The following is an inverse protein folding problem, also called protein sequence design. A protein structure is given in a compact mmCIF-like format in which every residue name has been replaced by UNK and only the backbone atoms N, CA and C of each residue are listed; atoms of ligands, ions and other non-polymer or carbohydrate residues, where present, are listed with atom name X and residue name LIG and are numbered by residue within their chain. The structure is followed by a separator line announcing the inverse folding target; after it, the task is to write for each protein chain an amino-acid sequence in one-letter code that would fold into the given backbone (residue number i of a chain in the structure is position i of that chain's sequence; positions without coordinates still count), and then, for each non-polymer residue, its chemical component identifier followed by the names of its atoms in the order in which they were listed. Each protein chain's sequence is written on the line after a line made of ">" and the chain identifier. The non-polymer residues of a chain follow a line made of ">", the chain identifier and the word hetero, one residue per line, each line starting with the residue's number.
data_IF_942284787355
#
_entry.id   IF_942284787355
#
_cell.length_a   1.000
_cell.length_b   1.000
_cell.length_c   1.000
_cell.angle_alpha   90.00
_cell.angle_beta   90.00
_cell.angle_gamma   90.00
#
_symmetry.space_group_name_H-M   'P 1'
#
loop_
_entity.id
_entity.type
_entity.pdbx_description
1 polymer ?
#
# COMPACT_ATOMS: atom_id res chain seq x y z
N UNK A 1 11.24 3.78 27.83
CA UNK A 1 11.32 5.20 27.32
C UNK A 1 12.75 5.46 26.46
N UNK A 2 12.60 5.58 25.00
CA UNK A 2 13.27 5.98 24.23
C UNK A 2 13.84 7.07 23.84
N UNK A 3 15.21 6.75 24.40
CA UNK A 3 16.20 7.78 24.54
C UNK A 3 16.38 9.27 23.35
N UNK A 4 15.82 10.38 23.37
CA UNK A 4 16.54 11.31 22.47
C UNK A 4 17.69 11.31 21.47
N UNK A 5 17.92 10.28 21.46
CA UNK A 5 19.71 9.94 20.76
C UNK A 5 19.07 9.08 19.11
N UNK A 6 18.25 8.30 19.39
CA UNK A 6 18.03 7.79 18.18
C UNK A 6 16.91 8.69 17.25
N UNK A 7 16.61 9.82 17.57
CA UNK A 7 15.81 10.92 16.67
C UNK A 7 17.03 11.66 15.90
N UNK A 8 18.24 11.64 16.40
CA UNK A 8 19.21 12.40 15.79
C UNK A 8 19.60 11.83 14.53
N UNK A 9 19.58 10.40 14.46
CA UNK A 9 20.71 9.93 13.39
C UNK A 9 19.92 10.05 11.75
N UNK A 10 18.64 10.48 11.54
CA UNK A 10 18.07 10.81 10.70
C UNK A 10 17.86 12.35 10.27
N UNK A 11 19.22 12.50 10.86
CA UNK A 11 19.18 14.25 10.08
C UNK A 11 20.46 14.31 9.27
N UNK A 12 20.61 14.90 8.21
CA UNK A 12 21.72 15.01 7.04
C UNK A 12 21.43 14.23 5.95
N UNK A 13 20.86 14.81 4.69
CA UNK A 13 22.03 16.10 3.92
C UNK A 13 20.13 15.87 3.10
N UNK A 14 20.09 17.58 2.53
CA UNK A 14 19.13 17.53 1.38
C UNK A 14 19.69 19.13 0.57
N UNK A 15 20.07 18.93 -0.57
CA UNK A 15 20.10 20.06 -1.36
C UNK A 15 19.17 20.18 -1.92
N UNK A 16 18.76 21.97 -1.80
CA UNK A 16 17.73 22.24 -2.43
C UNK A 16 16.46 22.07 -3.29
N UNK A 17 15.37 22.86 -2.40
CA UNK A 17 14.23 22.93 -3.03
C UNK A 17 13.75 24.05 -1.81
N UNK A 18 13.69 25.10 -2.90
CA UNK A 18 13.60 26.81 -2.05
C UNK A 18 11.78 26.74 -1.61
N UNK A 19 10.78 25.70 -1.47
CA UNK A 19 9.94 25.64 -0.83
C UNK A 19 10.04 24.86 0.89
N UNK A 20 9.70 26.11 1.67
CA UNK A 20 9.60 25.47 3.19
C UNK A 20 8.34 24.15 2.81
N UNK A 21 9.20 23.38 3.14
CA UNK A 21 7.89 22.31 3.91
C UNK A 21 7.37 22.70 5.41
N UNK A 22 5.93 22.51 5.38
CA UNK A 22 5.11 22.98 6.65
C UNK A 22 5.28 21.87 7.53
N UNK A 23 4.88 22.32 8.84
CA UNK A 23 4.52 21.44 10.16
C UNK A 23 2.72 21.48 10.03
N UNK A 24 2.15 20.01 9.86
CA UNK A 24 1.08 19.58 10.65
C UNK A 24 0.52 20.71 11.65
N UNK A 25 -0.27 21.48 11.54
CA UNK A 25 -0.41 22.47 13.15
C UNK A 25 -1.51 21.15 13.83
N UNK A 26 -1.74 22.00 14.81
CA UNK A 26 -3.59 22.00 15.59
C UNK A 26 -4.29 22.53 14.69
N UNK A 27 -4.12 23.89 14.22
CA UNK A 27 -4.94 24.99 13.31
C UNK A 27 -5.41 23.99 11.94
N UNK A 28 -4.22 23.65 11.65
CA UNK A 28 -4.59 22.83 10.13
C UNK A 28 -5.54 21.78 10.09
N UNK A 29 -5.24 20.59 11.37
CA UNK A 29 -6.06 19.29 11.31
C UNK A 29 -7.46 20.38 11.87
N UNK A 30 -8.02 21.30 12.58
CA UNK A 30 -9.30 21.60 12.94
C UNK A 30 -10.12 22.56 11.84
N UNK A 31 -9.79 22.65 10.60
CA UNK A 31 -10.08 22.76 9.09
C UNK A 31 -11.23 21.65 8.81
N UNK A 32 -11.98 22.38 8.31
CA UNK A 32 -12.91 21.43 7.64
C UNK A 32 -12.33 20.96 6.41
N UNK A 33 -11.94 21.64 5.24
CA UNK A 33 -11.21 20.59 4.11
C UNK A 33 -9.91 20.88 4.15
N UNK A 34 -8.94 19.74 3.81
CA UNK A 34 -7.18 19.54 4.02
C UNK A 34 -6.91 19.08 3.11
N UNK A 35 -5.59 19.17 2.48
CA UNK A 35 -4.94 18.98 1.49
C UNK A 35 -3.52 19.02 1.39
N UNK A 36 -2.89 17.79 1.80
CA UNK A 36 -1.57 17.51 1.80
C UNK A 36 -0.89 16.96 1.17
N UNK A 37 0.34 17.39 0.49
CA UNK A 37 1.15 16.10 -0.27
C UNK A 37 2.35 15.81 0.50
N UNK A 38 2.77 14.71 0.39
CA UNK A 38 4.41 14.27 1.03
C UNK A 38 5.20 14.51 0.29
N UNK A 39 6.56 15.27 0.51
CA UNK A 39 7.77 15.36 -0.16
C UNK A 39 8.68 13.99 0.30
N UNK A 40 8.28 13.04 1.55
CA UNK A 40 9.34 11.77 1.81
C UNK A 40 9.04 10.56 0.65
N UNK A 41 9.60 10.25 0.54
CA UNK A 41 9.47 8.98 -0.41
C UNK A 41 9.14 7.62 0.81
N UNK A 42 9.70 7.70 1.76
CA UNK A 42 9.77 6.59 2.62
C UNK A 42 7.83 6.20 3.36
N UNK A 43 7.98 4.69 2.31
CA UNK A 43 6.48 4.24 2.55
C UNK A 43 6.54 3.94 4.16
N UNK A 44 6.68 3.72 5.21
CA UNK A 44 6.40 4.07 6.51
C UNK A 44 5.93 4.93 7.13
N UNK A 45 6.90 6.02 6.81
CA UNK A 45 6.57 7.50 7.19
C UNK A 45 5.20 8.28 6.31
N UNK A 46 5.44 7.75 5.13
CA UNK A 46 3.88 8.11 4.79
C UNK A 46 2.31 7.80 5.51
N UNK A 47 2.78 6.09 5.52
CA UNK A 47 1.81 5.25 6.03
C UNK A 47 1.48 6.15 7.81
N UNK A 48 2.45 6.39 8.14
CA UNK A 48 2.22 6.90 9.53
C UNK A 48 1.75 8.43 9.39
N UNK A 49 1.62 9.21 8.24
CA UNK A 49 1.23 10.43 8.16
C UNK A 49 -0.01 10.18 7.87
N UNK A 50 -0.67 9.43 7.17
CA UNK A 50 -1.78 8.87 6.84
C UNK A 50 -2.49 8.60 8.20
N UNK A 51 -1.91 7.86 8.71
CA UNK A 51 -2.84 7.10 9.72
C UNK A 51 -2.72 8.36 11.08
N UNK A 52 -1.78 9.31 11.26
CA UNK A 52 -1.67 10.72 12.20
C UNK A 52 -3.03 11.63 11.86
N UNK A 53 -3.50 11.47 10.35
CA UNK A 53 -4.37 12.84 9.74
C UNK A 53 -5.51 11.76 10.60
N UNK A 54 -5.53 10.51 9.44
CA UNK A 54 -6.94 10.00 10.28
C UNK A 54 -7.04 9.69 11.72
N UNK A 55 -6.68 9.83 12.43
CA UNK A 55 -6.50 9.57 14.19
C UNK A 55 -6.90 11.17 14.67
N UNK A 56 -6.26 12.29 14.20
CA UNK A 56 -5.89 13.71 14.78
C UNK A 56 -6.32 14.58 14.25
N UNK A 57 -6.97 14.46 13.14
CA UNK A 57 -7.94 15.53 12.47
C UNK A 57 -9.29 15.36 13.25
N UNK A 58 -9.84 16.92 13.01
CA UNK A 58 -11.39 17.21 13.34
C UNK A 58 -12.27 15.65 12.71
N UNK A 59 -13.03 15.16 13.51
CA UNK A 59 -13.85 14.20 12.86
C UNK A 59 -15.00 14.60 11.60
N UNK A 60 -15.35 16.32 12.03
CA UNK A 60 -16.01 16.23 10.67
C UNK A 60 -15.28 16.72 9.13
N UNK A 61 -14.01 16.56 9.45
CA UNK A 61 -13.32 17.39 8.44
C UNK A 61 -12.84 16.38 6.93
N UNK A 62 -13.08 16.68 5.78
CA UNK A 62 -12.54 16.10 4.81
C UNK A 62 -10.96 16.14 4.08
N UNK A 63 -10.64 15.29 3.96
CA UNK A 63 -8.93 15.60 3.88
C UNK A 63 -8.84 14.61 2.52
N UNK A 64 -7.90 15.32 1.85
CA UNK A 64 -6.86 14.84 0.94
C UNK A 64 -4.91 14.48 1.22
N UNK A 65 -4.99 13.35 0.67
CA UNK A 65 -3.60 13.29 1.17
C UNK A 65 -2.61 12.35 -0.17
N UNK A 66 -1.92 13.09 -0.58
CA UNK A 66 -1.10 12.49 -1.97
C UNK A 66 0.52 12.31 -1.66
N UNK A 67 0.61 11.34 -2.43
CA UNK A 67 2.25 11.07 -1.48
C UNK A 67 2.86 9.61 -3.17
N UNK A 68 4.22 9.62 -2.87
CA UNK A 68 4.91 8.58 -3.97
C UNK A 68 5.61 8.13 -2.96
N UNK A 69 6.11 6.36 -2.88
CA UNK A 69 6.96 5.56 -2.11
C UNK A 69 8.15 5.51 -3.08
N UNK A 70 9.49 5.43 -2.44
CA UNK A 70 10.64 4.71 -2.79
C UNK A 70 10.04 3.25 -3.13
N UNK A 71 10.87 2.36 -4.00
CA UNK A 71 10.21 0.99 -4.38
C UNK A 71 9.77 0.08 -3.06
N UNK A 72 8.32 -0.45 -2.87
CA UNK A 72 8.27 -1.33 -2.44
C UNK A 72 7.10 -2.60 -2.29
N UNK A 73 7.14 -3.39 -1.38
CA UNK A 73 5.85 -4.25 -1.36
C UNK A 73 4.95 -3.52 -0.14
N UNK A 74 3.68 -3.75 -0.60
CA UNK A 74 2.56 -3.05 0.92
C UNK A 74 1.80 -4.54 0.60
N UNK A 75 1.57 -5.01 1.44
CA UNK A 75 0.55 -6.32 2.05
C UNK A 75 -0.63 -5.00 3.02
N UNK A 76 -2.14 -5.52 2.63
CA UNK A 76 -2.83 -5.65 3.82
C UNK A 76 -2.66 -5.81 4.96
N UNK A 77 -3.60 -5.90 6.02
CA UNK A 77 -3.71 -6.38 7.28
C UNK A 77 -3.56 -7.14 7.48
N UNK A 78 -4.23 -7.60 7.08
CA UNK A 78 -4.66 -9.36 6.95
C UNK A 78 -4.33 -10.55 6.49
N UNK A 79 -2.74 -10.08 5.56
CA UNK A 79 -2.56 -10.99 4.79
C UNK A 79 -1.15 -11.88 5.61
N UNK A 80 -0.41 -12.71 4.46
CA UNK A 80 0.33 -13.68 5.25
C UNK A 80 1.30 -13.04 4.29
N UNK A 81 2.51 -12.79 4.88
CA UNK A 81 3.55 -12.08 3.56
C UNK A 81 4.25 -13.44 3.15
N UNK A 82 4.73 -14.67 3.84
CA UNK A 82 5.21 -15.62 2.90
C UNK A 82 3.71 -16.34 1.94
N UNK A 83 2.58 -16.30 1.76
CA UNK A 83 1.93 -16.24 0.68
C UNK A 83 1.56 -15.47 -0.72
N UNK A 84 1.90 -13.97 -0.06
CA UNK A 84 1.68 -12.88 -0.77
C UNK A 84 2.92 -12.42 -1.47
N UNK A 85 4.26 -12.89 -1.39
CA UNK A 85 5.30 -11.81 -1.32
C UNK A 85 6.33 -13.38 -1.55
N UNK A 86 6.93 -12.82 -2.88
CA UNK A 86 8.55 -13.77 -2.91
C UNK A 86 9.40 -13.08 -2.02
N UNK A 87 9.51 -13.52 -1.00
CA UNK A 87 10.26 -12.82 -0.07
C UNK A 87 11.78 -13.37 -0.07
N UNK A 88 12.26 -14.17 -1.16
CA UNK A 88 13.76 -14.93 -0.78
C UNK A 88 14.26 -13.84 -2.57
N UNK A 89 13.04 -13.45 -3.41
CA UNK A 89 13.76 -12.41 -4.31
C UNK A 89 13.68 -11.31 -4.20
N UNK A 90 12.96 -10.80 -3.11
CA UNK A 90 12.74 -9.42 -2.47
C UNK A 90 13.80 -9.25 -1.61
N UNK A 91 14.62 -10.40 -0.84
CA UNK A 91 15.47 -10.36 -0.50
C UNK A 91 17.10 -10.07 -0.94
N UNK A 92 16.68 -10.48 -2.10
CA UNK A 92 18.04 -10.65 -3.12
C UNK A 92 17.76 -8.84 -4.22
N UNK A 93 17.30 -8.39 -3.75
CA UNK A 93 17.34 -7.30 -4.30
C UNK A 93 17.83 -5.80 -3.17
N UNK A 94 18.37 -6.51 -2.09
CA UNK A 94 19.11 -5.70 -0.55
C UNK A 94 20.01 -4.65 -0.98
N UNK A 95 20.73 -4.79 -2.43
CA UNK A 95 22.27 -4.47 -1.97
C UNK A 95 22.68 -3.75 -3.37
N UNK A 96 22.03 -2.19 -3.32
CA UNK A 96 23.17 -1.58 -3.74
C UNK A 96 23.28 0.01 -2.70
N UNK A 97 25.07 -0.09 -2.72
CA UNK A 97 25.15 1.49 -1.94
C UNK A 97 24.51 1.30 -0.43
N UNK A 98 24.08 0.10 0.36
CA UNK A 98 23.14 0.31 1.44
C UNK A 98 21.89 0.80 1.60
N UNK A 99 21.42 0.72 0.12
CA UNK A 99 19.33 0.91 0.65
C UNK A 99 19.18 -0.51 0.26
N UNK A 100 17.98 -0.45 0.34
CA UNK A 100 17.17 -1.76 0.33
C UNK A 100 16.56 -1.25 -1.36
N UNK A 101 16.50 -1.90 -2.35
CA UNK A 101 15.61 -1.68 -3.83
C UNK A 101 14.41 -1.88 -3.04
N UNK A 102 13.75 -2.87 -2.70
CA UNK A 102 12.60 -2.33 -1.92
C UNK A 102 12.24 -2.53 -0.27
N UNK A 103 11.12 -2.00 -0.05
CA UNK A 103 10.73 -2.07 1.28
C UNK A 103 9.89 -3.04 1.06
N UNK A 104 9.14 -3.50 2.70
CA UNK A 104 8.01 -4.93 2.50
C UNK A 104 7.48 -3.60 4.13
N UNK A 105 6.52 -3.68 3.76
CA UNK A 105 5.27 -2.55 4.34
C UNK A 105 3.83 -3.41 4.69
N UNK A 106 3.73 -3.37 6.23
CA UNK A 106 2.19 -3.96 6.05
C UNK A 106 1.32 -2.10 6.56
N UNK A 107 0.27 -2.39 5.77
CA UNK A 107 -0.48 -0.99 6.07
C UNK A 107 -1.33 -1.43 7.07
N UNK A 108 -2.63 -0.41 7.61
CA UNK A 108 -3.08 -0.87 8.59
C UNK A 108 -4.95 -0.64 7.99
N UNK A 109 -5.12 -0.34 6.67
CA UNK A 109 -6.62 -1.22 5.30
C UNK A 109 -5.84 -2.31 5.27
N UNK A 110 -7.35 -2.70 5.25
CA UNK A 110 -7.67 -4.26 4.55
C UNK A 110 -7.25 -4.27 2.51
N UNK A 111 -7.56 -5.08 2.39
CA UNK A 111 -7.00 -5.77 0.73
C UNK A 111 -5.87 -6.07 0.65
N UNK A 112 -5.80 -6.78 -1.07
CA UNK A 112 -4.45 -7.53 -1.47
C UNK A 112 -3.04 -6.83 -1.70
N UNK A 113 -2.28 -7.41 -1.98
CA UNK A 113 -0.98 -6.81 -2.18
C UNK A 113 -0.44 -6.05 -3.19
N UNK A 114 0.15 -4.94 -3.02
CA UNK A 114 0.74 -4.30 -4.25
C UNK A 114 2.18 -3.76 -4.22
N UNK A 115 2.52 -3.49 -5.49
CA UNK A 115 3.82 -2.85 -5.79
C UNK A 115 3.97 -1.49 -6.10
N UNK A 116 4.89 -0.54 -5.13
CA UNK A 116 5.25 0.40 -5.55
C UNK A 116 6.25 0.69 -5.72
N UNK A 117 6.85 1.75 -6.59
CA UNK A 117 7.76 2.79 -6.81
C UNK A 117 7.46 4.14 -7.35
N UNK A 118 8.84 4.96 -8.33
CA UNK A 118 8.47 6.36 -8.31
C UNK A 118 7.51 6.46 -9.35
N UNK A 119 6.94 5.64 -10.21
CA UNK A 119 6.09 6.01 -11.31
C UNK A 119 4.31 5.64 -10.95
N UNK A 120 4.49 5.07 -9.61
CA UNK A 120 3.17 4.73 -8.77
C UNK A 120 3.14 5.93 -7.99
N UNK A 121 1.89 6.76 -8.44
CA UNK A 121 1.36 7.33 -7.06
C UNK A 121 0.36 7.28 -5.97
N UNK A 122 0.33 8.24 -4.97
CA UNK A 122 -0.83 7.09 -4.11
C UNK A 122 -2.04 8.17 -3.53
N UNK A 123 -2.98 8.47 -3.27
CA UNK A 123 -4.12 9.17 -3.15
C UNK A 123 -4.58 8.39 -1.68
N UNK A 124 -5.29 9.18 -1.09
CA UNK A 124 -5.88 9.26 0.21
C UNK A 124 -6.98 10.09 0.25
N UNK A 125 -8.26 10.04 0.83
CA UNK A 125 -9.05 10.42 0.88
C UNK A 125 -10.09 10.34 2.54
N UNK A 126 -9.82 10.97 3.44
CA UNK A 126 -10.06 10.94 5.20
C UNK A 126 -11.64 11.71 5.17
N UNK A 127 -12.52 11.10 5.81
CA UNK A 127 -13.74 11.96 5.76
C UNK A 127 -14.71 11.39 6.71
N UNK A 128 -15.41 11.75 7.29
CA UNK A 128 -16.81 11.68 8.38
C UNK A 128 -17.23 10.03 7.96
N UNK A 129 -17.10 9.12 8.67
CA UNK A 129 -17.55 7.97 8.66
C UNK A 129 -19.15 7.83 8.12
N UNK A 130 -20.15 8.80 8.67
CA UNK A 130 -21.86 8.74 8.19
C UNK A 130 -21.97 9.38 5.96
N UNK A 131 -20.75 9.36 5.63
CA UNK A 131 -20.64 10.31 4.37
C UNK A 131 -19.71 9.08 3.94
N UNK A 132 -20.00 7.77 4.10
CA UNK A 132 -18.95 6.65 3.61
C UNK A 132 -19.72 6.04 2.51
N UNK A 133 -19.32 6.00 1.26
CA UNK A 133 -19.78 5.46 0.11
C UNK A 133 -18.46 5.11 -0.49
N UNK A 134 -18.62 3.68 -0.96
CA UNK A 134 -17.09 3.01 -1.23
C UNK A 134 -16.56 3.67 -2.48
N UNK A 135 -17.25 3.98 -3.19
CA UNK A 135 -16.59 4.28 -4.84
C UNK A 135 -16.66 5.89 -4.97
N UNK A 136 -16.64 6.68 -3.63
CA UNK A 136 -16.96 8.39 -4.20
C UNK A 136 -15.44 8.63 -4.28
N UNK A 137 -14.71 8.36 -3.72
CA UNK A 137 -13.54 8.65 -4.09
C UNK A 137 -12.13 8.27 -5.07
N UNK A 138 -12.82 6.67 -5.34
CA UNK A 138 -12.16 6.36 -6.58
C UNK A 138 -13.18 7.44 -7.95
N UNK A 139 -14.51 7.26 -7.77
CA UNK A 139 -15.31 8.19 -9.20
C UNK A 139 -14.47 9.63 -8.97
N UNK A 140 -13.98 10.09 -8.37
CA UNK A 140 -13.08 11.23 -8.13
C UNK A 140 -11.85 11.11 -8.81
N UNK A 141 -11.24 10.46 -8.53
CA UNK A 141 -9.34 9.88 -9.10
C UNK A 141 -10.39 9.29 -10.48
N UNK A 142 -11.49 9.61 -10.96
CA UNK A 142 -11.40 8.53 -12.23
C UNK A 142 -12.01 10.11 -13.44
N UNK A 143 -12.79 10.99 -12.52
CA UNK A 143 -12.60 12.10 -13.31
C UNK A 143 -11.51 13.01 -13.24
N UNK A 144 -10.84 13.23 -12.39
CA UNK A 144 -9.44 13.96 -12.35
C UNK A 144 -8.60 13.09 -13.95
N UNK A 145 -8.66 12.12 -13.99
CA UNK A 145 -7.99 11.47 -14.99
C UNK A 145 -8.87 11.94 -16.50
N UNK A 146 -9.98 11.53 -16.51
CA UNK A 146 -10.53 11.98 -17.60
C UNK A 146 -10.83 13.52 -18.04
N UNK A 147 -10.47 14.61 -16.82
CA UNK A 147 -10.26 15.95 -17.26
C UNK A 147 -8.82 16.02 -17.79
N UNK A 148 -7.68 15.00 -17.47
CA UNK A 148 -6.51 15.31 -18.11
C UNK A 148 -6.21 14.64 -19.68
N UNK A 149 -7.41 13.73 -20.31
CA UNK A 149 -7.66 13.52 -21.64
C UNK A 149 -7.52 12.04 -21.84
N UNK A 150 -7.51 11.55 -20.41
CA UNK A 150 -7.16 9.75 -20.39
C UNK A 150 -9.07 9.00 -20.55
N UNK A 151 -8.65 8.16 -21.40
CA UNK A 151 -10.06 7.61 -22.18
C UNK A 151 -10.32 6.39 -21.00
N UNK A 152 -11.44 5.43 -21.12
CA UNK A 152 -11.71 4.17 -21.00
C UNK A 152 -11.67 4.15 -19.46
N UNK A 153 -11.07 5.46 -18.84
CA UNK A 153 -11.22 4.99 -17.31
C UNK A 153 -12.48 4.89 -16.61
N UNK A 154 -12.72 3.73 -15.73
CA UNK A 154 -14.11 3.88 -14.79
C UNK A 154 -13.55 2.94 -13.40
N UNK A 155 -14.59 2.76 -12.64
CA UNK A 155 -14.53 1.92 -11.11
C UNK A 155 -15.22 0.71 -11.80
N UNK A 156 -14.78 -0.62 -11.63
CA UNK A 156 -15.42 -1.67 -11.79
C UNK A 156 -16.25 -2.34 -10.41
N UNK A 157 -16.15 -3.00 -10.66
CA UNK A 157 -17.52 -3.85 -9.63
C UNK A 157 -16.65 -4.32 -8.32
N UNK A 158 -15.11 -4.32 -8.51
CA UNK A 158 -14.48 -4.80 -7.16
C UNK A 158 -14.12 -3.39 -6.76
N UNK A 159 -14.28 -2.44 -6.83
CA UNK A 159 -14.12 -0.88 -6.64
C UNK A 159 -12.51 -0.61 -6.48
N UNK A 160 -11.59 -1.01 -8.30
CA UNK A 160 -10.74 -0.91 -8.81
C UNK A 160 -11.31 0.35 -10.04
N UNK A 161 -10.02 1.03 -10.12
CA UNK A 161 -9.95 2.05 -11.36
C UNK A 161 -9.39 1.26 -12.46
N UNK A 162 -9.86 0.67 -13.36
CA UNK A 162 -9.86 -0.38 -14.44
C UNK A 162 -9.59 1.08 -15.42
N UNK A 163 -8.47 0.67 -17.25
CA UNK A 163 -8.73 1.21 -18.39
C UNK A 163 -8.79 0.02 -19.35
N UNK A 164 -9.87 0.68 -20.02
CA UNK A 164 -9.99 -0.27 -21.46
C UNK A 164 -9.40 0.76 -22.23
N UNK A 165 -8.25 -0.48 -22.96
CA UNK A 165 -7.42 -0.20 -24.05
C UNK A 165 -8.20 -0.78 -25.46
N UNK A 166 -7.91 -0.28 -26.54
CA UNK A 166 -8.27 -0.39 -27.75
C UNK A 166 -6.98 -1.31 -28.44
N UNK A 167 -6.52 -2.32 -28.88
CA UNK A 167 -5.73 -2.51 -29.48
C UNK A 167 -6.20 -2.70 -30.98
N UNK A 168 -5.76 -1.74 -32.15
CA UNK A 168 -6.02 -1.63 -33.30
C UNK A 168 -5.58 -2.73 -34.31
N UNK A 169 -4.95 -2.92 -33.57
CA UNK A 169 -4.03 -4.63 -34.29
C UNK A 169 -4.46 -6.10 -34.08
N UNK A 170 -5.56 -5.96 -32.64
CA UNK A 170 -6.28 -7.35 -32.03
C UNK A 170 -7.16 -8.04 -32.51
N UNK A 171 -6.80 -9.25 -33.16
CA UNK A 171 -7.91 -9.96 -33.73
C UNK A 171 -9.53 -9.88 -33.27
N UNK A 172 -9.92 -9.30 -32.14
CA UNK A 172 -11.10 -8.84 -31.44
C UNK A 172 -11.48 -7.43 -31.65
N UNK A 173 -12.54 -7.19 -31.43
CA UNK A 173 -12.95 -5.32 -31.47
C UNK A 173 -13.14 -4.95 -30.27
N UNK A 174 -12.80 -5.92 -29.15
CA UNK A 174 -13.47 -5.57 -27.59
C UNK A 174 -12.34 -5.63 -26.97
N UNK A 175 -12.17 -4.20 -26.16
CA UNK A 175 -11.38 -3.70 -25.78
C UNK A 175 -10.53 -4.43 -24.68
N UNK A 176 -9.67 -4.42 -24.59
CA UNK A 176 -8.45 -4.92 -23.00
C UNK A 176 -9.15 -4.07 -21.83
N UNK A 177 -9.33 -4.96 -20.44
CA UNK A 177 -9.28 -4.14 -19.39
C UNK A 177 -8.12 -4.51 -18.20
N UNK A 178 -7.87 -2.97 -18.48
CA UNK A 178 -6.57 -3.59 -17.89
C UNK A 178 -6.75 -2.77 -16.21
N UNK A 179 -6.06 -3.12 -15.00
CA UNK A 179 -6.46 -2.35 -14.02
C UNK A 179 -5.24 -1.58 -13.01
N UNK A 180 -5.72 -0.12 -13.39
CA UNK A 180 -4.90 1.03 -13.23
C UNK A 180 -4.55 1.36 -11.82
N UNK A 181 -5.23 0.87 -10.69
CA UNK A 181 -4.98 1.31 -9.43
C UNK A 181 -6.20 0.29 -8.73
N UNK A 182 -4.81 0.47 -7.14
CA UNK A 182 -6.25 -0.85 -6.64
C UNK A 182 -6.25 0.19 -5.23
N UNK A 183 -7.74 -0.10 -4.74
CA UNK A 183 -8.50 0.26 -3.95
C UNK A 183 -8.16 -0.12 -2.58
N UNK A 184 -8.08 0.14 -1.13
CA UNK A 184 -8.05 -0.20 0.04
C UNK A 184 -8.80 1.04 1.02
N UNK A 185 -9.54 0.11 2.23
CA UNK A 185 -10.10 0.95 2.60
C UNK A 185 -10.16 0.80 4.36
N UNK A 186 -10.02 2.00 5.39
CA UNK A 186 -10.24 1.44 7.14
C UNK A 186 -11.18 2.77 7.45
N UNK A 187 -12.27 1.94 8.16
CA UNK A 187 -12.88 2.53 9.12
C UNK A 187 -12.86 2.79 10.43
N UNK A 188 -13.07 3.65 10.94
CA UNK A 188 -13.00 3.71 12.45
C UNK A 188 -14.29 4.05 12.94
N UNK A 189 -14.60 4.43 14.65
CA UNK A 189 -15.71 4.51 15.24
C UNK A 189 -16.57 5.83 14.53
N UNK A 190 -15.33 7.10 14.15
CA UNK A 190 -15.99 8.02 13.59
C UNK A 190 -15.99 8.63 12.26
N UNK A 191 -14.80 7.62 11.27
CA UNK A 191 -14.02 8.11 10.25
C UNK A 191 -13.79 7.13 9.46
N UNK A 192 -13.97 7.39 7.63
CA UNK A 192 -13.50 6.43 6.82
C UNK A 192 -12.19 6.93 6.18
N UNK A 193 -11.21 6.23 6.03
CA UNK A 193 -10.46 6.39 5.07
C UNK A 193 -10.82 5.57 3.83
N UNK A 194 -10.42 6.20 2.20
CA UNK A 194 -9.82 5.43 1.33
C UNK A 194 -8.82 5.86 0.54
N UNK A 195 -7.87 4.88 0.60
CA UNK A 195 -6.43 4.87 -0.02
C UNK A 195 -6.53 4.15 -1.28
N UNK A 196 -6.24 4.58 -2.24
CA UNK A 196 -5.55 3.99 -3.44
C UNK A 196 -4.46 4.17 -4.27
N UNK A 197 -3.84 3.31 -5.63
CA UNK A 197 -2.48 3.58 -6.01
C UNK A 197 -2.95 4.11 -7.38
N UNK A 198 -2.12 4.86 -8.04
CA UNK A 198 -2.15 4.69 -9.66
C UNK A 198 -0.87 5.06 -10.80
N UNK A 199 -0.66 3.97 -11.09
CA UNK A 199 0.34 3.34 -11.96
C UNK A 199 0.23 4.45 -13.12
N UNK A 200 1.22 5.59 -12.90
CA UNK A 200 1.18 6.34 -13.89
C UNK A 200 2.54 6.26 -14.66
N UNK A 201 3.50 5.31 -14.39
CA UNK A 201 4.35 5.58 -15.36
C UNK A 201 5.89 3.94 -14.72
N UNK A 202 5.13 3.07 -13.91
CA UNK A 202 6.01 2.15 -12.89
C UNK A 202 6.72 1.47 -13.71
N UNK A 203 7.66 1.10 -13.46
CA UNK A 203 8.40 -0.13 -13.87
C UNK A 203 7.64 -1.78 -13.32
N UNK A 204 7.08 -2.46 -15.19
CA UNK A 204 5.91 -3.35 -14.30
C UNK A 204 6.45 -4.31 -14.32
N UNK A 205 8.03 -5.24 -14.96
CA UNK A 205 8.39 -6.21 -15.48
C UNK A 205 8.82 -7.10 -14.78
N UNK A 206 8.98 -6.89 -13.06
CA UNK A 206 9.36 -7.46 -11.94
C UNK A 206 8.42 -8.22 -11.11
N UNK A 207 6.91 -7.08 -11.05
CA UNK A 207 5.89 -7.27 -10.30
C UNK A 207 5.56 -9.09 -9.84
N UNK A 208 5.45 -9.59 -11.17
CA UNK A 208 4.72 -10.60 -10.72
C UNK A 208 5.57 -11.81 -10.33
N UNK A 209 7.38 -11.37 -10.36
CA UNK A 209 8.07 -11.93 -9.97
C UNK A 209 7.80 -12.22 -8.05
N UNK A 210 7.74 -10.47 -7.81
CA UNK A 210 7.61 -10.00 -6.61
C UNK A 210 6.62 -10.70 -5.75
N UNK A 211 5.54 -11.21 -6.64
CA UNK A 211 3.82 -11.46 -5.66
C UNK A 211 3.56 -12.93 -6.31
N UNK A 212 5.13 -13.78 -6.52
CA UNK A 212 4.87 -15.35 -6.39
C UNK A 212 5.95 -15.90 -5.62
N UNK A 213 4.91 -15.65 -4.51
CA UNK A 213 5.55 -16.50 -3.00
C UNK A 213 5.78 -17.87 -3.85
N UNK A 214 7.30 -18.47 -3.84
CA UNK A 214 7.44 -19.88 -3.62
C UNK A 214 6.76 -20.98 -1.85
N UNK A 215 6.78 -20.26 -1.69
CA UNK A 215 6.44 -20.69 -0.63
C UNK A 215 4.47 -21.07 -0.17
N UNK A 216 3.99 -20.31 -0.94
CA UNK A 216 2.08 -20.23 -0.98
C UNK A 216 1.60 -21.87 -1.09
N UNK A 217 2.41 -22.49 -1.85
CA UNK A 217 1.51 -24.21 -2.46
C UNK A 217 1.81 -24.93 -1.06
N UNK A 218 2.41 -24.32 0.13
CA UNK A 218 2.96 -25.58 1.24
C UNK A 218 2.01 -24.51 2.40
N UNK A 219 1.31 -23.43 2.44
CA UNK A 219 0.58 -22.46 3.35
C UNK A 219 -0.50 -22.53 3.26
N UNK A 220 -1.62 -23.29 3.98
CA UNK A 220 -3.08 -22.82 4.15
C UNK A 220 -2.91 -21.88 5.29
N UNK A 221 -3.31 -20.69 4.65
CA UNK A 221 -3.56 -19.49 5.90
C UNK A 221 -5.15 -19.11 6.33
N UNK A 222 -5.50 -18.38 7.42
CA UNK A 222 -6.86 -18.12 7.22
C UNK A 222 -6.36 -16.37 7.46
N UNK A 223 -6.29 -15.76 6.12
CA UNK A 223 -6.24 -14.30 5.70
C UNK A 223 -7.18 -13.84 4.47
N UNK A 224 -6.70 -12.58 3.87
CA UNK A 224 -6.97 -12.00 2.84
C UNK A 224 -6.27 -12.65 1.60
N UNK A 225 -6.35 -13.36 0.79
CA UNK A 225 -5.43 -13.24 0.10
C UNK A 225 -5.66 -12.32 -1.35
N UNK A 226 -4.43 -12.07 -2.64
CA UNK A 226 -4.86 -11.34 -3.11
C UNK A 226 -5.26 -11.52 -4.73
N UNK A 227 -5.84 -10.83 -5.06
CA UNK A 227 -6.60 -10.52 -6.58
C UNK A 227 -5.92 -10.75 -7.59
N UNK A 228 -5.33 -11.61 -8.43
CA UNK A 228 -4.37 -11.07 -9.84
C UNK A 228 -5.40 -10.66 -10.31
N UNK A 229 -5.06 -9.35 -11.27
CA UNK A 229 -5.48 -8.74 -12.11
C UNK A 229 -4.53 -8.43 -13.41
N UNK A 230 -4.56 -7.87 -14.60
CA UNK A 230 -3.72 -7.53 -15.35
C UNK A 230 -3.71 -6.03 -15.43
N UNK A 231 -2.29 -5.41 -15.28
CA UNK A 231 -2.41 -4.13 -14.69
C UNK A 231 -1.52 -3.47 -16.04
N UNK A 232 -1.56 -2.25 -16.74
CA UNK A 232 -1.01 -1.00 -17.61
C UNK A 232 -0.66 -0.17 -16.70
N UNK A 233 0.20 0.75 -17.14
CA UNK A 233 0.87 2.56 -17.14
C UNK A 233 -0.56 3.35 -17.58
N UNK A 234 -1.18 3.96 -17.11
CA UNK A 234 -2.05 5.11 -17.58
C UNK A 234 -1.12 6.11 -18.35
N UNK A 235 0.24 6.08 -18.41
CA UNK A 235 1.37 6.96 -19.39
C UNK A 235 1.09 8.36 -19.20
N UNK A 236 1.16 8.91 -17.84
CA UNK A 236 1.31 9.90 -17.12
C UNK A 236 2.56 10.23 -16.45
N UNK A 237 3.66 11.03 -17.44
CA UNK A 237 5.36 10.83 -17.16
C UNK A 237 5.45 11.57 -15.56
N UNK A 238 4.88 12.70 -15.25
CA UNK A 238 5.10 13.63 -13.91
C UNK A 238 3.68 13.37 -12.89
N UNK A 239 4.40 12.49 -11.42
CA UNK A 239 3.09 12.33 -10.25
C UNK A 239 2.43 13.59 -10.21
N UNK A 240 3.09 14.89 -10.24
CA UNK A 240 2.94 16.10 -10.29
C UNK A 240 1.80 16.36 -10.96
N UNK A 241 1.55 16.01 -12.48
CA UNK A 241 0.25 16.45 -12.96
C UNK A 241 -1.00 15.96 -12.59
N UNK A 242 -0.57 14.22 -12.51
CA UNK A 242 -1.97 13.79 -11.71
C UNK A 242 -2.03 14.00 -10.14
N UNK A 243 -1.47 14.22 -9.59
CA UNK A 243 -1.44 15.43 -7.94
C UNK A 243 -1.94 16.47 -8.23
N UNK A 244 -1.91 17.41 -9.23
CA UNK A 244 -2.92 18.83 -9.49
C UNK A 244 -4.10 18.49 -9.91
N UNK A 245 -4.23 17.65 -11.11
CA UNK A 245 -5.52 16.91 -11.51
C UNK A 245 -6.48 16.48 -10.15
N UNK A 246 -5.73 15.88 -9.24
CA UNK A 246 -6.69 15.40 -8.01
C UNK A 246 -7.40 16.12 -7.72
N UNK A 247 -5.85 17.33 -6.79
CA UNK A 247 -5.92 18.50 -6.09
C UNK A 247 -7.48 19.19 -6.87
N UNK A 248 -7.29 19.44 -7.94
CA UNK A 248 -8.63 20.46 -9.05
C UNK A 248 -9.79 19.85 -8.94
N UNK A 249 -9.56 18.52 -8.92
CA UNK A 249 -11.02 17.41 -8.69
C UNK A 249 -11.53 17.55 -7.23
N UNK A 250 -10.89 16.98 -6.26
CA UNK A 250 -11.31 17.64 -4.84
C UNK A 250 -11.98 18.59 -4.50
N UNK A 251 -11.15 19.70 -5.22
CA UNK A 251 -11.90 20.90 -5.13
C UNK A 251 -12.99 21.36 -5.90
N UNK A 252 -13.32 20.76 -6.69
CA UNK A 252 -14.62 20.85 -7.37
C UNK A 252 -15.71 19.92 -6.75
N UNK A 253 -15.30 18.94 -6.24
CA UNK A 253 -15.93 17.91 -5.75
C UNK A 253 -16.47 18.70 -3.78
N UNK A 254 -15.72 19.66 -3.17
CA UNK A 254 -16.00 20.07 -2.23
C UNK A 254 -15.52 21.73 -2.20
N UNK A 255 -17.00 22.33 -2.79
CA UNK A 255 -16.78 23.97 -3.21
C UNK A 255 -16.21 24.93 -2.04
N UNK A 256 -16.87 24.70 -0.81
CA UNK A 256 -16.34 25.01 0.73
C UNK A 256 -14.92 25.01 0.78
N UNK A 257 -14.26 23.78 -0.22
CA UNK A 257 -12.61 23.94 -0.23
C UNK A 257 -11.89 24.19 -0.65
N UNK A 258 -12.66 25.06 -1.68
CA UNK A 258 -11.96 25.83 -3.10
C UNK A 258 -10.32 26.85 -2.51
N UNK A 259 -10.73 27.10 -1.10
CA UNK A 259 -9.68 28.44 -0.94
C UNK A 259 -8.57 28.13 -0.18
N UNK A 260 -8.43 26.51 0.08
CA UNK A 260 -7.37 25.12 0.97
C UNK A 260 -6.55 25.38 0.27
N UNK A 261 -5.32 25.66 1.04
CA UNK A 261 -3.91 25.34 0.64
C UNK A 261 -3.45 23.95 0.72
N UNK A 262 -2.80 23.93 -0.29
CA UNK A 262 -1.83 22.97 -0.17
C UNK A 262 -0.74 22.40 0.66
N UNK A 263 -0.80 21.99 1.99
CA UNK A 263 0.49 21.86 2.56
C UNK A 263 1.23 20.59 1.97
N UNK A 264 2.24 21.41 2.16
CA UNK A 264 3.60 20.08 1.61
C UNK A 264 4.42 19.48 3.28
N UNK A 265 4.33 18.75 3.32
CA UNK A 265 4.51 17.61 4.47
C UNK A 265 6.26 17.49 4.74
N UNK A 266 6.87 17.74 5.18
CA UNK A 266 8.38 17.41 5.18
C UNK A 266 8.91 16.00 6.23
N UNK A 267 9.74 15.61 5.84
CA UNK A 267 10.24 14.36 6.72
C UNK A 267 10.68 14.95 7.95
N UNK A 268 11.55 16.34 7.94
CA UNK A 268 11.53 16.27 9.59
C UNK A 268 11.00 17.03 10.46
N UNK A 269 9.42 17.91 9.87
CA UNK A 269 8.35 18.12 10.90
C UNK A 269 7.84 17.38 10.81
N UNK A 270 7.46 16.18 9.54
CA UNK A 270 6.75 15.15 10.40
C UNK A 270 7.49 13.97 11.42
N UNK A 271 8.31 13.98 11.60
CA UNK A 271 9.01 12.97 12.30
C UNK A 271 9.29 14.12 14.12
N UNK A 272 9.06 14.98 14.11
CA UNK A 272 8.28 16.14 15.28
C UNK A 272 7.03 15.80 15.61
N UNK A 273 6.08 14.85 15.50
CA UNK A 273 4.84 14.82 15.79
C UNK A 273 5.26 13.11 16.40
N UNK A 274 4.76 13.39 17.78
CA UNK A 274 5.17 12.24 18.32
C UNK A 274 3.90 11.24 17.98
N UNK A 275 3.27 10.93 17.41
CA UNK A 275 1.82 10.10 16.80
C UNK A 275 2.40 9.70 15.45
N UNK A 276 3.32 10.15 14.91
CA UNK A 276 3.97 10.15 13.46
C UNK A 276 5.08 9.10 13.23
N UNK A 277 6.20 9.89 14.60
CA UNK A 277 6.91 8.56 15.24
C UNK A 277 6.36 7.25 15.83
N UNK A 278 5.38 7.21 16.97
CA UNK A 278 4.93 6.10 16.84
C UNK A 278 4.37 5.31 16.09
N UNK A 279 3.64 5.77 14.98
CA UNK A 279 2.95 4.91 14.20
C UNK A 279 4.37 4.40 13.51
N UNK A 280 5.52 5.16 13.07
CA UNK A 280 6.67 4.70 12.19
C UNK A 280 7.41 3.46 12.95
N UNK A 281 7.53 3.68 14.34
CA UNK A 281 8.20 3.12 14.97
C UNK A 281 7.38 1.32 15.23
N UNK A 282 6.38 1.45 15.35
CA UNK A 282 5.11 0.19 14.90
C UNK A 282 5.28 -0.18 13.64
N UNK A 283 5.23 0.38 12.71
CA UNK A 283 5.34 -0.37 10.89
C UNK A 283 6.40 -0.91 11.15
N UNK A 284 7.66 -0.72 11.90
CA UNK A 284 8.77 -0.96 11.60
C UNK A 284 9.20 -2.28 12.44
N UNK A 285 8.59 -2.29 13.26
CA UNK A 285 8.00 -3.38 14.40
C UNK A 285 8.20 -5.09 14.05
N UNK A 286 8.94 -5.93 13.86
CA UNK A 286 8.58 -7.38 13.62
C UNK A 286 7.38 -7.56 14.10
N UNK A 287 6.15 -7.27 15.39
CA UNK A 287 5.00 -7.52 15.97
C UNK A 287 4.20 -7.01 15.05
N UNK A 288 4.70 -5.95 14.24
CA UNK A 288 3.35 -5.26 13.32
C UNK A 288 3.58 -5.87 12.06
N UNK A 289 4.93 -5.98 11.67
CA UNK A 289 5.05 -6.72 10.36
C UNK A 289 4.95 -8.47 9.81
N UNK A 290 5.38 -9.08 11.13
CA UNK A 290 5.42 -10.47 10.99
C UNK A 290 4.54 -11.32 12.02
N UNK A 291 4.22 -10.59 13.44
CA UNK A 291 3.12 -11.15 14.11
C UNK A 291 1.76 -11.10 14.10
N UNK A 292 1.42 -9.89 13.64
CA UNK A 292 0.02 -9.65 13.30
C UNK A 292 -0.17 -10.69 12.01
N UNK A 293 0.81 -11.51 11.19
CA UNK A 293 -0.19 -12.39 10.27
C UNK A 293 -0.99 -13.35 11.09
N UNK A 294 -2.51 -13.68 10.39
CA UNK A 294 -2.69 -14.71 10.91
C UNK A 294 -2.40 -15.91 10.80
N UNK A 295 -3.12 -16.65 11.66
CA UNK A 295 -3.13 -17.95 11.85
C UNK A 295 -2.92 -18.57 10.32
N UNK A 296 -1.97 -19.68 10.32
CA UNK A 296 -1.29 -20.16 9.01
C UNK A 296 -1.14 -21.56 9.20
N UNK A 297 -1.24 -22.93 8.66
CA UNK A 297 -0.42 -23.90 8.75
C UNK A 297 0.59 -24.10 7.71
N UNK A 298 1.82 -23.79 8.23
CA UNK A 298 2.46 -24.78 6.71
C UNK A 298 3.17 -26.28 6.59
N UNK A 299 2.69 -26.76 5.71
CA UNK A 299 2.80 -28.11 5.03
C UNK A 299 3.41 -28.59 4.33
N UNK A 300 4.23 -29.68 4.06
CA UNK A 300 5.23 -30.29 3.21
C UNK A 300 4.42 -31.25 2.21
N UNK A 301 3.18 -31.80 3.06
CA UNK A 301 2.15 -32.59 2.28
C UNK A 301 0.87 -32.05 2.38
N UNK A 302 -0.03 -32.65 1.19
CA UNK A 302 -1.17 -32.88 1.13
C UNK A 302 -2.14 -32.75 2.54
N UNK A 303 -2.85 -32.70 3.00
CA UNK A 303 -4.07 -32.85 3.68
C UNK A 303 -5.51 -32.98 3.17
N UNK A 304 -6.50 -33.66 3.73
CA UNK A 304 -8.03 -33.35 3.93
C UNK A 304 -8.02 -32.00 3.74
N UNK A 305 -7.72 -31.07 4.56
CA UNK A 305 -8.52 -29.74 4.56
C UNK A 305 -7.47 -28.74 4.04
N UNK A 306 -6.20 -29.37 3.31
CA UNK A 306 -5.58 -28.57 2.13
C UNK A 306 -5.17 -29.54 1.07
N UNK A 307 -5.74 -30.16 0.07
CA UNK A 307 -5.55 -31.22 -1.00
C UNK A 307 -4.92 -30.84 -2.36
N UNK A 308 -4.24 -29.04 -1.79
CA UNK A 308 -3.44 -29.09 -3.23
C UNK A 308 -1.73 -29.89 -3.44
N UNK A 309 -1.44 -29.74 -4.39
CA UNK A 309 -0.20 -30.45 -4.40
C UNK A 309 0.88 -29.53 -4.04
N UNK A 310 1.56 -30.38 -3.24
CA UNK A 310 2.88 -29.76 -3.06
C UNK A 310 4.30 -29.89 -3.97
N UNK A 311 4.92 -28.96 -4.33
CA UNK A 311 5.89 -28.78 -5.19
C UNK A 311 6.79 -29.98 -4.61
N UNK A 312 7.82 -30.42 -5.53
CA UNK A 312 9.01 -31.50 -5.10
C UNK A 312 9.92 -30.95 -3.94
N UNK A 313 10.09 -31.79 -3.33
CA UNK A 313 11.40 -31.30 -2.38
C UNK A 313 12.46 -31.34 -2.61
N UNK A 314 13.54 -30.26 -2.95
CA UNK A 314 14.77 -30.16 -3.29
C UNK A 314 15.59 -31.73 -2.84
N UNK A 315 16.36 -31.78 -3.81
CA UNK A 315 16.78 -33.54 -3.93
C UNK A 315 17.30 -33.82 -2.40
N UNK A 316 18.18 -32.95 -1.81
CA UNK A 316 18.41 -33.41 -0.57
C UNK A 316 17.88 -33.51 0.63
N UNK A 317 16.73 -32.72 0.88
CA UNK A 317 15.40 -33.32 1.60
C UNK A 317 14.68 -34.84 1.05
N UNK A 318 14.98 -35.52 2.29
CA UNK A 318 13.46 -37.45 1.84
C UNK A 318 11.83 -36.80 1.80
N UNK A 319 11.91 -37.40 0.61
CA UNK A 319 10.61 -36.90 0.43
C UNK A 319 9.21 -37.63 1.45
N UNK A 320 9.65 -38.60 2.08
CA UNK A 320 8.97 -39.21 3.59
C UNK A 320 9.27 -37.79 4.76
N UNK A 321 9.65 -37.22 4.83
CA UNK A 321 9.59 -36.38 5.30
C UNK A 321 8.85 -35.21 5.65
N UNK A 322 7.40 -35.66 6.37
CA UNK A 322 6.32 -34.75 7.49
C UNK A 322 6.49 -33.85 8.07
N UNK A 323 6.12 -32.39 7.15
CA UNK A 323 6.67 -31.51 8.53
C UNK A 323 5.32 -30.91 8.13
N UNK A 324 4.60 -30.53 9.63
CA UNK A 324 3.42 -29.68 10.08
C UNK A 324 3.74 -28.79 10.83
N UNK A 325 3.32 -27.70 10.95
CA UNK A 325 3.14 -26.41 11.48
C UNK A 325 2.04 -25.70 11.74
N UNK A 326 1.50 -25.08 13.18
CA UNK A 326 0.66 -23.86 13.00
C UNK A 326 1.24 -23.01 13.61
N UNK A 327 1.43 -21.89 13.07
CA UNK A 327 1.40 -20.66 13.74
C UNK A 327 0.41 -20.01 13.97
N UNK A 328 0.14 -19.26 15.59
CA UNK A 328 -1.04 -18.53 16.25
C UNK A 328 -0.23 -17.79 16.80
N UNK A 329 -0.76 -16.59 17.22
CA UNK A 329 0.06 -15.52 18.11
C UNK A 329 1.05 -16.00 18.90
N UNK A 330 2.48 -15.75 18.78
CA UNK A 330 3.68 -16.14 18.75
C UNK A 330 4.24 -17.61 19.03
N UNK A 331 3.11 -18.29 18.91
CA UNK A 331 3.34 -19.91 19.47
C UNK A 331 3.50 -20.81 17.64
N UNK A 332 4.66 -21.44 17.60
CA UNK A 332 4.38 -22.71 16.77
C UNK A 332 4.37 -23.80 17.38
N UNK A 333 3.00 -24.56 17.29
CA UNK A 333 2.92 -25.61 17.26
C UNK A 333 2.99 -27.13 16.58
N UNK A 334 4.20 -27.51 16.70
CA UNK A 334 5.03 -28.27 15.43
C UNK A 334 4.18 -29.80 16.03
N UNK A 335 4.48 -30.59 14.88
CA UNK A 335 4.06 -31.94 14.79
C UNK A 335 4.97 -32.53 13.50
N UNK A 336 6.27 -33.49 13.91
CA UNK A 336 6.97 -33.67 13.26
C UNK A 336 6.76 -35.25 12.87
N UNK A 337 6.64 -35.67 12.14
CA UNK A 337 6.28 -37.53 12.41
C UNK A 337 7.12 -38.03 10.85
N UNK A 338 8.16 -38.76 10.95
CA UNK A 338 9.01 -39.17 10.13
C UNK A 338 7.99 -40.52 9.88
N UNK A 339 7.35 -40.63 8.77
CA UNK A 339 6.81 -42.54 8.16
C UNK A 339 8.11 -43.14 8.22
N UNK A 340 8.29 -44.07 8.81
CA UNK A 340 9.42 -45.16 8.47
C UNK A 340 8.96 -46.28 7.25
#
# INVERSE_FOLDING_TARGET
>A
MATPAIRNAWRIRSIFSTRHARPITTDALSRKFQIYTSRTTNPYLNLSIEHHLLEKSNPGSTILFLYTNDPCVVIGRNQNPWTEVNLPQLAKTRIKHGKPKHYLVRRRSGGGTVVHDSGNANWSVIWPKDDFERDKHARMVVEALKNMGIKGVSVNERHDIVQEVHDPEAPEPQPSVFKISGSAYKLTGKRALHHGTLLLNSDLTDISGLLRSPAAPYIAAQGVESVRSPVCNVGVEQNTDFYNAVIDQFKTMYPDGQRTKVIEVGKHEALKRDNIWKGLQELLSPKWLWESTPKFRLSSHPSPEDPRPRPDPPTDVSSCLYASYIASDNEILTHLSSSE
#
